data_IF_213676055754
#
_entry.id   IF_213676055754
#
_cell.length_a   1.000
_cell.length_b   1.000
_cell.length_c   1.000
_cell.angle_alpha   90.00
_cell.angle_beta   90.00
_cell.angle_gamma   90.00
#
_symmetry.space_group_name_H-M   'P 1'
#
loop_
_entity.id
_entity.type
_entity.pdbx_description
1 polymer ?
#
# COMPACT_ATOMS: atom_id res chain seq x y z
N UNK A 1 11.39 60.75 -37.50
CA UNK A 1 11.57 60.73 -38.82
C UNK A 1 11.31 59.27 -39.03
N UNK A 2 10.52 58.76 -40.14
CA UNK A 2 10.80 57.25 -41.03
C UNK A 2 10.36 56.14 -40.00
N UNK A 3 9.58 54.98 -39.29
CA UNK A 3 8.86 53.98 -40.19
C UNK A 3 9.57 53.35 -41.42
N UNK A 4 9.30 51.72 -41.37
CA UNK A 4 9.09 50.89 -42.44
C UNK A 4 8.95 49.43 -41.59
N UNK A 5 8.12 48.55 -40.99
CA UNK A 5 7.18 47.89 -41.86
C UNK A 5 7.59 46.86 -42.90
N UNK A 6 7.08 45.83 -42.92
CA UNK A 6 6.61 44.92 -43.74
C UNK A 6 7.52 43.52 -43.82
N UNK A 7 6.95 42.22 -43.89
CA UNK A 7 5.22 41.91 -44.24
C UNK A 7 5.13 40.64 -43.83
N UNK A 8 3.76 40.09 -44.53
CA UNK A 8 3.05 38.73 -43.89
C UNK A 8 3.62 37.46 -44.60
N UNK A 9 3.33 36.35 -43.91
CA UNK A 9 2.02 35.23 -44.77
C UNK A 9 2.46 33.95 -43.84
N UNK A 10 2.10 33.04 -43.40
CA UNK A 10 -0.15 32.56 -43.61
C UNK A 10 0.27 31.09 -43.65
N UNK A 11 -0.68 30.74 -42.75
CA UNK A 11 -1.32 29.60 -42.96
C UNK A 11 -1.96 28.74 -41.72
N UNK A 12 -3.19 29.22 -41.07
CA UNK A 12 -4.24 28.40 -41.38
C UNK A 12 -3.64 26.91 -41.16
N UNK A 13 -4.61 26.07 -39.96
CA UNK A 13 -5.90 26.42 -39.91
C UNK A 13 -6.17 24.75 -39.64
N UNK A 14 -6.56 24.37 -38.50
CA UNK A 14 -7.63 22.46 -38.32
C UNK A 14 -8.07 22.97 -36.74
N UNK A 15 -8.67 23.31 -36.59
CA UNK A 15 -9.77 22.81 -35.08
C UNK A 15 -10.71 22.09 -35.38
N UNK A 16 -10.18 20.84 -34.65
CA UNK A 16 -11.35 19.51 -35.03
C UNK A 16 -11.82 18.87 -33.57
N UNK A 17 -13.31 19.50 -33.73
CA UNK A 17 -14.04 19.55 -32.52
C UNK A 17 -14.83 18.14 -32.02
N UNK A 18 -14.72 17.17 -31.93
CA UNK A 18 -14.79 16.07 -31.58
C UNK A 18 -16.36 15.90 -30.62
N UNK A 19 -17.29 15.34 -31.28
CA UNK A 19 -18.58 15.91 -30.80
C UNK A 19 -19.00 14.78 -30.08
N UNK A 20 -19.87 14.85 -29.09
CA UNK A 20 -20.37 13.89 -27.77
C UNK A 20 -21.60 13.00 -28.40
N UNK A 21 -21.33 11.59 -28.36
CA UNK A 21 -22.51 10.74 -28.64
C UNK A 21 -23.22 10.36 -27.71
N UNK A 22 -23.97 10.61 -26.56
CA UNK A 22 -25.00 10.19 -25.49
C UNK A 22 -25.93 8.97 -26.14
N UNK A 23 -26.32 8.02 -25.93
CA UNK A 23 -26.93 7.07 -26.37
C UNK A 23 -27.90 6.97 -25.13
N UNK A 24 -28.99 7.45 -25.56
CA UNK A 24 -30.19 7.25 -24.36
C UNK A 24 -31.04 6.18 -25.65
N UNK A 25 -31.36 5.42 -25.20
CA UNK A 25 -32.84 4.37 -25.71
C UNK A 25 -33.82 4.39 -24.65
N UNK A 26 -34.92 4.07 -25.42
CA UNK A 26 -36.63 4.88 -24.84
C UNK A 26 -37.13 3.69 -24.05
N UNK A 27 -37.54 4.03 -22.84
CA UNK A 27 -39.24 3.88 -22.36
C UNK A 27 -40.05 3.51 -23.15
N UNK A 28 -40.66 2.10 -22.93
CA UNK A 28 -41.79 2.00 -23.44
C UNK A 28 -42.93 1.44 -22.30
N UNK A 29 -44.08 2.19 -22.54
CA UNK A 29 -45.37 2.47 -21.68
C UNK A 29 -46.37 1.30 -21.51
N UNK A 30 -47.17 1.25 -20.63
CA UNK A 30 -48.78 0.41 -20.91
C UNK A 30 -48.85 -0.84 -20.29
N UNK A 31 -49.57 -1.19 -19.51
CA UNK A 31 -50.40 -2.32 -18.30
C UNK A 31 -51.32 -2.51 -19.06
N UNK A 32 -52.27 -3.60 -18.94
CA UNK A 32 -53.44 -3.03 -18.41
C UNK A 32 -53.61 -4.21 -17.02
N UNK A 33 -54.54 -3.38 -15.93
CA UNK A 33 -55.22 -4.28 -14.74
C UNK A 33 -56.47 -4.73 -15.18
N UNK A 34 -56.77 -5.61 -14.39
CA UNK A 34 -57.37 -5.78 -13.12
C UNK A 34 -57.76 -7.02 -12.46
N UNK A 35 -58.74 -7.43 -11.87
CA UNK A 35 -59.29 -8.13 -10.65
C UNK A 35 -60.21 -9.35 -10.65
N UNK A 36 -60.92 -9.23 -9.46
CA UNK A 36 -60.64 -9.93 -8.14
C UNK A 36 -61.07 -11.46 -7.38
N UNK A 37 -60.78 -12.05 -6.36
CA UNK A 37 -61.16 -12.90 -5.97
C UNK A 37 -61.43 -13.68 -4.73
N UNK A 38 -62.28 -13.24 -3.74
CA UNK A 38 -62.13 -13.42 -1.86
C UNK A 38 -62.36 -15.05 -1.35
N UNK A 39 -61.94 -15.11 -0.15
CA UNK A 39 -62.75 -15.60 0.77
C UNK A 39 -61.35 -16.46 1.78
N UNK A 40 -61.18 -16.17 2.94
CA UNK A 40 -62.06 -16.46 4.24
C UNK A 40 -62.59 -17.69 4.25
N UNK A 41 -62.22 -18.29 5.55
CA UNK A 41 -62.11 -18.29 6.60
C UNK A 41 -61.00 -19.42 7.70
N UNK A 42 -60.89 -19.07 8.83
CA UNK A 42 -60.71 -19.71 10.04
C UNK A 42 -60.33 -19.64 11.24
N UNK A 43 -60.38 -18.91 11.94
CA UNK A 43 -59.70 -19.13 13.47
C UNK A 43 -60.68 -19.81 14.25
N UNK A 44 -60.45 -20.69 15.49
CA UNK A 44 -59.30 -19.88 16.38
C UNK A 44 -59.10 -21.21 17.53
N UNK A 45 -58.98 -21.05 18.84
CA UNK A 45 -57.79 -19.91 19.97
C UNK A 45 -57.36 -20.90 21.08
N UNK A 46 -56.83 -19.87 21.86
CA UNK A 46 -55.99 -20.16 23.42
C UNK A 46 -54.61 -21.08 23.18
N UNK A 47 -53.81 -20.15 23.78
CA UNK A 47 -53.31 -20.21 25.33
C UNK A 47 -52.76 -18.75 25.37
N UNK A 48 -53.13 -17.94 26.83
CA UNK A 48 -52.16 -17.28 27.84
C UNK A 48 -50.90 -17.78 28.47
N UNK A 49 -49.62 -16.80 28.23
CA UNK A 49 -49.68 -16.27 29.39
C UNK A 49 -48.36 -15.22 29.53
N UNK A 50 -48.57 -14.43 30.98
CA UNK A 50 -48.23 -13.54 31.49
C UNK A 50 -46.99 -13.71 31.72
N UNK A 51 -45.95 -12.72 32.29
CA UNK A 51 -45.49 -11.73 32.42
C UNK A 51 -44.28 -11.40 33.02
N UNK A 52 -43.70 -10.22 33.19
CA UNK A 52 -43.02 -9.37 34.37
C UNK A 52 -41.43 -9.62 34.97
N UNK A 53 -40.73 -9.01 34.77
CA UNK A 53 -39.22 -8.24 34.90
C UNK A 53 -37.98 -9.02 35.16
N UNK A 54 -36.89 -8.89 34.78
CA UNK A 54 -36.13 -7.51 35.37
C UNK A 54 -34.65 -7.88 34.78
N UNK A 55 -34.18 -6.88 34.57
CA UNK A 55 -32.57 -6.47 34.65
C UNK A 55 -31.43 -7.46 35.25
N UNK A 56 -30.29 -7.58 34.43
CA UNK A 56 -29.00 -7.24 35.16
C UNK A 56 -28.24 -7.63 33.50
N UNK A 57 -27.38 -6.57 33.90
CA UNK A 57 -26.15 -6.60 33.00
C UNK A 57 -24.98 -7.48 33.82
N UNK A 58 -24.15 -8.01 32.84
CA UNK A 58 -22.97 -8.34 33.08
C UNK A 58 -21.86 -8.83 32.61
N UNK A 59 -20.29 -8.77 32.08
CA UNK A 59 -19.58 -9.03 31.03
C UNK A 59 -19.30 -10.52 30.81
N UNK A 60 -18.73 -10.71 29.47
CA UNK A 60 -17.80 -11.63 29.95
C UNK A 60 -17.13 -12.33 28.05
N UNK A 61 -15.95 -11.84 28.32
CA UNK A 61 -15.05 -12.32 27.74
C UNK A 61 -15.08 -13.38 26.43
N UNK A 62 -14.73 -13.30 25.39
CA UNK A 62 -14.02 -14.56 24.22
C UNK A 62 -14.79 -14.92 23.28
N UNK A 63 -14.07 -15.19 21.86
CA UNK A 63 -14.53 -16.13 21.15
C UNK A 63 -13.59 -15.34 19.98
N UNK A 64 -12.49 -16.04 19.55
CA UNK A 64 -12.46 -17.53 19.25
C UNK A 64 -12.94 -17.85 17.70
N UNK A 65 -11.92 -17.80 16.41
CA UNK A 65 -12.02 -18.42 15.50
C UNK A 65 -10.91 -18.46 15.00
N UNK A 66 -10.57 -20.10 15.24
CA UNK A 66 -9.96 -20.91 14.25
C UNK A 66 -9.64 -21.26 12.85
N UNK A 67 -8.59 -21.27 11.95
CA UNK A 67 -8.90 -22.37 10.68
C UNK A 67 -9.13 -22.42 9.54
N UNK A 68 -8.71 -22.29 8.44
CA UNK A 68 -9.45 -23.36 7.45
C UNK A 68 -8.11 -23.74 6.58
N UNK A 69 -7.72 -24.45 5.42
CA UNK A 69 -7.10 -24.71 5.07
C UNK A 69 -6.87 -24.85 3.71
N UNK A 70 -5.17 -24.96 3.59
CA UNK A 70 -4.35 -25.11 2.39
C UNK A 70 -5.39 -25.69 1.36
N UNK A 71 -5.17 -24.70 -0.08
CA UNK A 71 -5.36 -25.10 -0.89
C UNK A 71 -4.46 -25.29 -2.00
N UNK A 72 -3.89 -26.45 -2.37
CA UNK A 72 -2.74 -26.18 -3.54
C UNK A 72 -2.71 -26.34 -5.28
N UNK A 73 -1.80 -25.60 -5.51
CA UNK A 73 -1.82 -25.40 -6.90
C UNK A 73 -0.31 -25.40 -7.51
N UNK A 74 -0.28 -26.95 -8.55
CA UNK A 74 0.57 -26.77 -9.74
C UNK A 74 2.27 -27.17 -9.20
N UNK A 75 2.23 -28.68 -9.19
CA UNK A 75 3.66 -29.18 -10.16
C UNK A 75 3.53 -29.21 -11.41
N UNK A 76 4.76 -28.50 -11.49
CA UNK A 76 6.01 -28.04 -13.03
C UNK A 76 6.71 -28.73 -12.42
N UNK A 77 7.62 -29.67 -13.06
CA UNK A 77 8.98 -29.98 -12.87
C UNK A 77 9.75 -29.60 -13.70
N UNK A 78 10.92 -29.29 -13.39
CA UNK A 78 12.01 -29.19 -14.12
C UNK A 78 13.22 -27.95 -13.69
N UNK A 79 14.12 -28.05 -12.95
CA UNK A 79 15.14 -27.52 -12.48
C UNK A 79 15.15 -26.31 -11.25
N UNK A 80 14.44 -26.94 -10.29
CA UNK A 80 14.02 -25.82 -8.99
C UNK A 80 14.49 -26.71 -7.79
N UNK A 81 15.22 -27.88 -7.86
CA UNK A 81 15.82 -28.26 -6.68
C UNK A 81 17.20 -27.97 -6.34
N UNK A 82 18.11 -26.91 -6.65
CA UNK A 82 19.19 -26.31 -6.20
C UNK A 82 18.60 -25.64 -5.77
N UNK A 83 17.94 -26.03 -3.96
CA UNK A 83 17.79 -25.40 -2.75
C UNK A 83 19.16 -24.94 -2.06
N UNK A 84 20.17 -24.18 -2.35
CA UNK A 84 21.56 -23.97 -1.60
C UNK A 84 20.44 -24.58 0.02
N UNK A 85 21.30 -24.84 1.11
CA UNK A 85 20.76 -25.07 2.54
C UNK A 85 20.51 -23.70 2.88
N UNK A 86 19.35 -23.90 3.60
CA UNK A 86 19.00 -22.25 4.24
C UNK A 86 20.24 -22.25 5.04
N UNK A 87 21.35 -21.51 5.09
CA UNK A 87 22.08 -21.03 5.99
C UNK A 87 21.52 -19.86 6.61
N UNK A 88 20.54 -19.36 6.36
CA UNK A 88 19.29 -18.45 6.91
C UNK A 88 18.48 -18.99 8.23
N UNK A 89 18.65 -20.15 8.60
CA UNK A 89 17.28 -20.80 9.64
C UNK A 89 18.73 -20.79 10.75
N UNK A 90 20.12 -20.57 11.17
CA UNK A 90 20.48 -20.99 12.08
C UNK A 90 21.53 -20.02 12.63
N UNK A 91 21.67 -18.65 11.95
CA UNK A 91 22.35 -17.37 12.03
C UNK A 91 21.17 -16.44 11.95
N UNK A 92 20.60 -16.79 12.05
CA UNK A 92 19.03 -15.72 12.63
C UNK A 92 18.39 -15.29 13.82
N UNK A 93 18.63 -14.74 14.61
CA UNK A 93 18.26 -13.79 15.94
C UNK A 93 18.96 -13.07 16.36
N UNK A 94 19.94 -13.55 16.50
CA UNK A 94 21.22 -12.98 17.25
C UNK A 94 21.65 -12.10 15.96
N UNK A 95 21.69 -10.29 15.50
CA UNK A 95 22.68 -9.82 14.96
C UNK A 95 24.26 -10.53 15.88
N UNK A 96 25.24 -11.16 14.81
CA UNK A 96 26.35 -11.22 15.05
C UNK A 96 27.21 -9.53 14.80
N UNK A 97 27.10 -8.98 15.89
CA UNK A 97 27.73 -7.62 15.44
C UNK A 97 29.13 -7.72 15.40
N UNK A 98 29.30 -6.59 14.95
CA UNK A 98 31.07 -6.24 14.30
C UNK A 98 32.11 -6.61 15.48
N UNK A 99 31.33 -6.60 16.37
CA UNK A 99 32.71 -6.85 17.95
C UNK A 99 32.50 -8.66 17.65
N UNK A 100 31.42 -9.26 17.61
CA UNK A 100 31.26 -10.64 17.71
C UNK A 100 32.46 -11.28 16.63
N UNK A 101 32.14 -11.04 15.80
CA UNK A 101 32.69 -11.33 13.93
C UNK A 101 34.24 -11.18 14.64
N UNK A 102 35.07 -10.03 15.01
CA UNK A 102 36.01 -9.45 15.06
C UNK A 102 36.86 -10.16 16.39
N UNK A 103 36.11 -10.50 17.51
CA UNK A 103 36.48 -11.62 18.64
C UNK A 103 36.44 -12.91 18.22
N UNK A 104 35.80 -13.65 16.95
CA UNK A 104 36.06 -14.89 16.89
C UNK A 104 36.09 -15.00 15.64
N UNK A 105 37.39 -14.29 14.62
CA UNK A 105 37.85 -14.76 13.33
C UNK A 105 38.75 -16.21 13.74
N UNK A 106 38.24 -16.45 12.42
CA UNK A 106 38.60 -18.16 12.66
C UNK A 106 40.24 -18.10 12.64
N UNK A 107 40.95 -18.98 13.43
CA UNK A 107 42.46 -19.10 13.81
C UNK A 107 43.44 -19.33 12.50
N UNK A 108 42.80 -20.23 11.40
CA UNK A 108 43.27 -20.16 10.08
C UNK A 108 42.84 -19.52 9.02
N UNK A 109 42.79 -17.96 9.27
CA UNK A 109 42.11 -17.34 8.68
C UNK A 109 42.87 -16.88 7.65
N UNK A 110 44.46 -16.93 8.06
CA UNK A 110 45.54 -16.73 7.17
C UNK A 110 45.89 -17.29 6.03
N UNK A 111 45.06 -18.73 6.05
CA UNK A 111 45.32 -20.28 5.53
C UNK A 111 44.33 -19.71 4.06
N UNK A 112 43.37 -18.78 4.26
CA UNK A 112 42.59 -18.75 2.77
C UNK A 112 43.15 -17.96 2.05
N UNK A 113 44.46 -17.30 2.31
CA UNK A 113 45.06 -16.64 0.86
C UNK A 113 44.46 -15.73 0.12
N UNK A 114 43.57 -14.84 0.96
CA UNK A 114 43.01 -13.61 0.55
C UNK A 114 43.71 -12.66 -0.29
N UNK A 115 43.45 -11.82 -1.06
CA UNK A 115 44.17 -11.00 -2.26
C UNK A 115 43.24 -10.37 -2.20
N UNK A 116 43.74 -8.80 -2.70
CA UNK A 116 43.31 -7.72 -3.18
C UNK A 116 42.41 -7.90 -4.15
N UNK A 117 43.26 -8.87 -5.85
CA UNK A 117 43.11 -8.93 -6.52
C UNK A 117 42.16 -10.66 -6.76
N UNK A 118 42.26 -11.00 -5.57
CA UNK A 118 41.77 -12.65 -5.77
C UNK A 118 42.76 -13.23 -5.63
N UNK A 119 42.88 -14.47 -6.20
CA UNK A 119 43.83 -15.80 -6.61
C UNK A 119 43.02 -16.69 -8.17
N UNK A 120 44.25 -16.58 -9.13
CA UNK A 120 43.59 -17.62 -9.96
C UNK A 120 43.07 -18.92 -9.65
N UNK A 121 41.92 -19.33 -9.96
CA UNK A 121 41.11 -20.28 -9.54
C UNK A 121 40.20 -19.91 -7.91
N UNK A 122 40.13 -19.11 -7.38
CA UNK A 122 38.93 -18.79 -6.55
C UNK A 122 37.42 -18.95 -6.95
N UNK A 123 36.84 -19.41 -5.43
CA UNK A 123 35.50 -19.96 -6.12
C UNK A 123 34.35 -18.50 -6.41
N UNK A 124 34.15 -18.49 -7.03
CA UNK A 124 33.42 -17.08 -7.67
C UNK A 124 31.68 -17.23 -7.79
N UNK A 125 31.29 -18.46 -6.90
CA UNK A 125 30.05 -19.20 -6.72
C UNK A 125 28.96 -18.23 -6.00
N UNK A 126 29.79 -17.47 -5.39
CA UNK A 126 29.07 -16.13 -4.67
C UNK A 126 28.88 -14.89 -4.96
N UNK A 127 29.72 -14.78 -6.24
CA UNK A 127 30.02 -13.38 -6.54
C UNK A 127 28.77 -12.80 -7.41
N UNK A 128 27.27 -13.77 -7.78
CA UNK A 128 26.07 -13.25 -8.13
C UNK A 128 25.22 -13.15 -7.08
N UNK A 129 25.80 -13.11 -5.80
CA UNK A 129 24.56 -13.33 -4.64
C UNK A 129 24.16 -11.77 -4.38
N UNK A 130 23.18 -11.48 -3.88
CA UNK A 130 23.30 -10.01 -3.54
C UNK A 130 24.46 -9.53 -2.35
N UNK A 131 24.25 -8.02 -2.01
CA UNK A 131 25.19 -7.47 -0.99
C UNK A 131 24.81 -8.40 0.59
N UNK A 132 23.65 -8.36 0.93
CA UNK A 132 23.29 -8.95 1.94
C UNK A 132 23.38 -10.31 2.52
N UNK A 133 22.74 -11.47 1.07
CA UNK A 133 23.42 -12.96 1.12
C UNK A 133 24.98 -13.12 0.85
N UNK A 134 25.69 -12.03 0.33
CA UNK A 134 26.99 -12.47 0.32
C UNK A 134 27.68 -12.21 1.38
N UNK A 135 27.55 -11.07 2.10
CA UNK A 135 28.31 -10.42 3.21
C UNK A 135 27.94 -11.20 4.56
N UNK A 136 26.59 -11.96 4.33
CA UNK A 136 26.48 -12.82 5.76
C UNK A 136 27.08 -13.98 5.72
N UNK A 137 27.18 -14.59 4.26
CA UNK A 137 28.07 -15.81 4.26
C UNK A 137 29.70 -15.64 4.44
N UNK A 138 30.01 -14.78 3.70
CA UNK A 138 31.55 -14.51 3.65
C UNK A 138 31.61 -14.22 5.56
N UNK A 139 31.15 -13.84 6.29
CA UNK A 139 31.15 -13.27 7.65
C UNK A 139 31.15 -14.34 8.56
N UNK A 140 30.16 -15.65 8.04
CA UNK A 140 29.98 -17.23 8.25
C UNK A 140 31.18 -17.52 8.21
N UNK A 141 31.66 -17.78 7.09
CA UNK A 141 33.12 -18.26 6.51
C UNK A 141 34.14 -17.88 6.99
N UNK A 142 34.06 -16.84 7.64
CA UNK A 142 35.31 -15.84 8.64
C UNK A 142 35.34 -16.38 9.84
N UNK A 143 33.97 -16.94 10.70
CA UNK A 143 34.01 -16.72 11.76
C UNK A 143 34.64 -18.52 12.53
N UNK A 144 34.72 -18.84 13.82
CA UNK A 144 35.09 -19.95 14.49
C UNK A 144 33.95 -20.68 14.55
N UNK A 145 32.80 -20.22 14.68
CA UNK A 145 31.60 -21.07 14.67
C UNK A 145 31.67 -22.09 12.84
N UNK A 146 32.16 -20.93 11.85
CA UNK A 146 32.09 -21.43 10.83
C UNK A 146 33.36 -22.88 10.35
N UNK A 147 34.12 -22.44 11.03
CA UNK A 147 35.23 -23.41 10.75
C UNK A 147 34.53 -24.53 11.68
N UNK A 148 34.19 -24.48 13.24
CA UNK A 148 33.25 -25.53 13.73
C UNK A 148 32.41 -26.66 12.87
N UNK A 149 31.45 -25.98 11.87
CA UNK A 149 30.72 -26.12 11.33
C UNK A 149 31.12 -26.80 10.08
N UNK A 150 32.65 -26.56 9.80
CA UNK A 150 33.00 -27.40 8.28
C UNK A 150 33.23 -26.36 7.54
N UNK A 151 32.56 -24.84 7.69
CA UNK A 151 32.28 -24.14 6.26
C UNK A 151 33.79 -24.37 5.53
N UNK A 152 33.75 -24.04 4.52
CA UNK A 152 34.58 -23.32 3.52
C UNK A 152 35.00 -21.73 3.49
N UNK A 153 36.94 -21.81 3.46
CA UNK A 153 37.37 -20.55 3.91
C UNK A 153 36.83 -19.54 2.93
N UNK A 154 36.22 -18.33 3.58
CA UNK A 154 36.03 -17.11 2.75
C UNK A 154 36.79 -16.92 1.47
N UNK A 155 36.11 -16.39 0.23
CA UNK A 155 36.39 -16.23 -0.59
C UNK A 155 36.12 -14.57 -1.78
N UNK A 156 36.21 -13.90 -0.63
CA UNK A 156 36.13 -12.31 -0.90
C UNK A 156 37.23 -11.76 -1.57
N UNK A 157 37.55 -11.05 -2.39
CA UNK A 157 38.78 -10.24 -2.65
C UNK A 157 38.36 -8.37 -2.17
N UNK A 158 39.38 -7.76 -1.60
CA UNK A 158 38.91 -6.51 -1.36
C UNK A 158 38.33 -5.69 -2.20
N UNK A 159 38.45 -5.56 -3.33
CA UNK A 159 37.96 -5.05 -4.28
C UNK A 159 36.40 -5.14 -4.30
N UNK A 160 36.15 -6.87 -4.28
CA UNK A 160 34.20 -6.70 -4.14
C UNK A 160 34.03 -6.67 -2.90
N UNK A 161 34.29 -6.14 -1.66
CA UNK A 161 34.36 -5.54 -0.37
C UNK A 161 33.84 -4.28 -0.64
N UNK A 162 35.34 -3.29 -1.41
CA UNK A 162 35.25 -1.82 -1.60
C UNK A 162 34.19 -1.61 -2.66
N UNK A 163 33.56 -2.63 -3.82
CA UNK A 163 32.60 -1.94 -4.75
C UNK A 163 31.44 -2.12 -4.09
N UNK A 164 31.07 -3.43 -3.28
CA UNK A 164 29.58 -3.62 -2.46
C UNK A 164 29.32 -2.59 -1.73
N UNK A 165 30.49 -2.32 -0.68
CA UNK A 165 30.31 -1.25 0.25
C UNK A 165 30.20 0.25 -0.11
N UNK A 166 30.24 0.84 -1.77
CA UNK A 166 29.93 2.04 -2.42
C UNK A 166 28.68 1.70 -2.91
N UNK A 167 28.22 0.18 -3.45
CA UNK A 167 26.97 -0.17 -3.95
C UNK A 167 25.53 0.73 -2.81
N UNK A 168 26.16 -0.32 -1.65
CA UNK A 168 25.29 -0.05 -0.73
C UNK A 168 25.12 1.39 -0.12
N UNK A 169 25.98 2.24 0.08
CA UNK A 169 26.21 3.41 0.54
C UNK A 169 25.86 4.07 -0.19
N UNK A 170 25.88 4.05 -1.82
CA UNK A 170 24.70 5.21 -2.76
C UNK A 170 22.95 4.92 -2.87
N UNK A 171 23.00 3.20 -2.69
CA UNK A 171 21.57 3.36 -2.40
C UNK A 171 21.05 3.93 -1.09
N UNK A 172 21.73 3.63 -0.07
CA UNK A 172 21.17 4.14 0.95
C UNK A 172 21.24 5.76 0.66
N UNK A 173 22.31 6.55 0.09
CA UNK A 173 21.93 8.28 -0.27
C UNK A 173 20.67 8.10 -1.12
N UNK A 174 20.32 7.54 -2.39
CA UNK A 174 19.02 7.44 -2.92
C UNK A 174 18.22 7.35 -2.65
N UNK A 175 17.43 6.39 -1.68
CA UNK A 175 16.60 6.14 -0.78
C UNK A 175 16.39 6.78 0.59
N UNK A 176 17.62 7.57 0.96
CA UNK A 176 16.79 8.85 1.49
C UNK A 176 16.25 9.53 1.17
N UNK A 177 17.07 10.24 -0.03
CA UNK A 177 16.28 11.42 -0.75
C UNK A 177 14.81 11.01 -0.95
N UNK A 178 14.94 9.96 -1.82
CA UNK A 178 13.43 9.84 -2.16
C UNK A 178 12.88 9.83 -0.88
N UNK A 179 13.00 9.04 0.17
CA UNK A 179 11.91 9.20 1.51
C UNK A 179 11.30 10.73 1.94
N UNK A 180 12.64 11.70 1.86
CA UNK A 180 12.35 13.23 2.13
C UNK A 180 11.95 13.73 0.95
N UNK A 181 11.66 13.75 -0.49
CA UNK A 181 10.40 13.90 -1.43
C UNK A 181 9.33 13.65 -0.99
N UNK A 182 9.28 11.94 -0.77
CA UNK A 182 7.56 11.35 -0.55
C UNK A 182 7.12 11.57 0.47
N UNK A 183 7.87 12.49 2.05
CA UNK A 183 7.61 12.79 3.18
C UNK A 183 6.88 14.28 2.92
N UNK A 184 7.97 15.63 1.79
CA UNK A 184 7.71 16.53 1.50
C UNK A 184 5.70 16.45 0.85
N UNK A 185 5.54 15.51 -0.18
CA UNK A 185 4.52 15.22 -0.93
C UNK A 185 3.70 14.99 -0.14
N UNK A 186 3.19 14.26 0.86
CA UNK A 186 2.58 13.38 2.09
C UNK A 186 1.80 15.41 2.85
N UNK A 187 2.96 15.70 3.61
CA UNK A 187 2.62 17.09 4.04
C UNK A 187 1.83 17.91 3.26
N UNK A 188 1.97 17.88 1.51
CA UNK A 188 1.59 18.48 0.70
C UNK A 188 -0.14 18.52 0.44
N UNK A 189 -0.41 17.21 0.30
CA UNK A 189 -1.22 16.45 0.34
C UNK A 189 -2.19 16.65 1.30
N UNK A 190 -1.54 16.82 2.97
CA UNK A 190 -2.11 16.77 4.11
C UNK A 190 -2.66 18.47 4.03
N UNK A 191 -2.27 18.99 3.77
CA UNK A 191 -2.28 20.61 3.92
C UNK A 191 -3.36 21.03 3.02
N UNK A 192 -3.56 20.11 1.47
CA UNK A 192 -4.71 20.47 1.14
C UNK A 192 -6.13 19.64 1.41
N UNK A 193 -5.83 18.63 1.43
CA UNK A 193 -7.01 18.17 2.63
C UNK A 193 -7.49 19.00 3.82
N UNK A 194 -6.60 19.63 4.52
CA UNK A 194 -7.13 20.15 5.65
C UNK A 194 -7.95 21.88 5.08
N UNK A 195 -7.03 22.01 4.13
CA UNK A 195 -7.86 23.23 3.16
C UNK A 195 -9.36 22.93 2.20
N UNK A 196 -9.51 21.82 1.78
CA UNK A 196 -10.98 21.65 1.47
C UNK A 196 -11.71 21.46 2.45
N UNK A 197 -11.63 20.55 3.69
CA UNK A 197 -12.50 20.12 4.93
C UNK A 197 -12.72 21.44 5.87
N UNK A 198 -11.87 22.65 5.63
CA UNK A 198 -12.43 23.94 5.66
C UNK A 198 -13.63 24.85 5.13
N UNK A 199 -12.84 24.86 3.55
CA UNK A 199 -14.32 25.13 2.72
C UNK A 199 -15.53 24.58 3.20
N UNK A 200 -15.24 23.18 2.85
CA UNK A 200 -16.59 22.11 3.39
C UNK A 200 -17.22 22.66 4.27
N UNK A 201 -16.76 22.86 5.73
CA UNK A 201 -17.44 23.51 6.58
C UNK A 201 -17.68 24.96 6.19
N UNK A 202 -17.46 25.68 6.00
CA UNK A 202 -17.61 27.14 5.44
C UNK A 202 -18.74 26.95 4.22
N UNK A 203 -19.49 26.20 3.34
CA UNK A 203 -19.88 25.74 2.95
C UNK A 203 -20.96 25.38 3.16
N UNK A 204 -21.43 24.49 4.56
CA UNK A 204 -22.02 23.78 5.09
C UNK A 204 -23.05 25.07 5.92
N UNK A 205 -21.85 25.94 6.81
CA UNK A 205 -22.88 26.77 7.45
C UNK A 205 -23.71 27.98 6.37
N UNK A 206 -23.38 28.20 5.63
CA UNK A 206 -23.60 29.44 3.88
C UNK A 206 -25.00 28.43 3.85
N UNK A 207 -24.72 27.14 3.39
CA UNK A 207 -25.76 26.07 3.07
C UNK A 207 -27.08 26.73 4.38
N UNK A 208 -26.86 26.49 5.86
CA UNK A 208 -27.58 26.60 7.08
C UNK A 208 -28.40 28.09 6.55
N UNK A 209 -27.53 29.08 6.53
CA UNK A 209 -27.90 30.10 6.95
C UNK A 209 -28.91 30.80 5.46
N UNK A 210 -28.53 29.79 4.47
CA UNK A 210 -29.41 30.63 3.21
C UNK A 210 -30.98 29.56 3.30
N UNK A 211 -31.11 28.35 4.47
CA UNK A 211 -31.98 27.16 4.49
C UNK A 211 -32.96 28.33 5.14
N UNK A 212 -32.36 28.65 6.20
CA UNK A 212 -33.23 29.95 7.43
C UNK A 212 -33.83 31.00 6.72
N UNK A 213 -32.77 31.67 5.75
CA UNK A 213 -33.23 32.53 5.41
C UNK A 213 -34.28 32.52 4.12
N UNK A 214 -34.26 31.15 3.41
CA UNK A 214 -35.48 31.14 2.53
C UNK A 214 -37.03 30.27 3.36
N UNK A 215 -36.24 30.12 4.50
CA UNK A 215 -37.64 29.39 5.19
C UNK A 215 -38.48 31.03 5.73
N UNK A 216 -37.31 31.99 6.16
CA UNK A 216 -38.22 33.30 6.82
C UNK A 216 -38.75 34.26 5.37
N UNK A 217 -38.35 34.06 4.44
CA UNK A 217 -38.58 34.79 2.82
C UNK A 217 -40.11 33.83 2.98
N UNK A 218 -40.25 33.02 2.79
CA UNK A 218 -41.60 31.98 2.84
C UNK A 218 -42.42 32.36 3.74
N UNK A 219 -42.29 32.19 5.09
CA UNK A 219 -43.13 33.24 6.03
C UNK A 219 -43.70 34.39 5.54
N UNK A 220 -42.82 35.40 5.05
CA UNK A 220 -43.38 36.82 4.60
C UNK A 220 -44.21 36.67 3.57
N UNK A 221 -44.07 35.91 2.76
CA UNK A 221 -44.22 35.86 1.70
C UNK A 221 -46.23 35.27 2.06
N UNK A 222 -46.11 34.53 2.56
CA UNK A 222 -47.65 33.95 3.16
C UNK A 222 -48.17 35.24 3.99
N UNK A 223 -47.63 36.29 5.16
CA UNK A 223 -48.14 36.98 5.60
C UNK A 223 -48.75 38.02 4.25
N UNK A 224 -47.22 38.66 3.57
CA UNK A 224 -47.95 39.51 2.64
C UNK A 224 -49.40 38.92 1.72
N UNK A 225 -49.40 38.13 1.20
CA UNK A 225 -50.29 37.17 0.68
C UNK A 225 -52.14 37.37 1.59
N UNK A 226 -51.59 37.41 2.71
CA UNK A 226 -52.86 37.32 3.23
C UNK A 226 -53.39 38.82 4.10
N UNK A 227 -52.51 40.24 4.07
CA UNK A 227 -52.72 41.15 4.72
C UNK A 227 -53.05 42.51 3.83
N UNK A 228 -51.92 42.15 2.32
CA UNK A 228 -52.18 43.21 1.47
C UNK A 228 -53.03 43.03 0.69
N UNK A 229 -53.64 44.59 0.09
CA UNK A 229 -55.26 44.19 -0.37
C UNK A 229 -55.46 43.71 -2.31
#
# INVERSE_FOLDING_TARGET
MSVSVGEEAGFAGRAERVESVVSLSPTTDTAPLSPPGSVASDLPPSDQNTSVMERSSTQGLGFGWEDTPSVGWGTASGWENYQPPSYTTRWGTEHLTRSTVLQTVRSDFHSANLTAAGTEGRNTSLDGIDNRGWSSIQLYRTSEQGRRDGAPFPTFTLSQVKERFREVQTSIHTLMREKEVLAGEIDAMTQTLADKKKNAKDIDEELIDLKYSLQELRDLQLIAHARLP
#
